data_IF_680584332943
#
_entry.id   IF_680584332943
#
_cell.length_a   1.000
_cell.length_b   1.000
_cell.length_c   1.000
_cell.angle_alpha   90.00
_cell.angle_beta   90.00
_cell.angle_gamma   90.00
#
_symmetry.space_group_name_H-M   'P 1'
#
loop_
_entity.id
_entity.type
_entity.pdbx_description
1 polymer ?
#
# COMPACT_ATOMS: atom_id res chain seq x y z
N UNK A 1 25.66 -0.47 -9.89
CA UNK A 1 24.69 -0.55 -10.26
C UNK A 1 23.83 0.04 -9.00
N UNK A 2 22.97 0.89 -8.98
CA UNK A 2 22.03 1.08 -7.85
C UNK A 2 20.99 0.14 -7.22
N UNK A 3 21.35 -0.08 -5.96
CA UNK A 3 19.38 -1.14 -5.42
C UNK A 3 19.17 -0.57 -4.92
N UNK A 4 18.40 0.44 -4.78
CA UNK A 4 17.53 1.25 -3.92
C UNK A 4 16.27 0.44 -3.73
N UNK A 5 16.20 0.29 -2.54
CA UNK A 5 14.71 -0.39 -2.31
C UNK A 5 13.50 0.11 -2.64
N UNK A 6 12.33 -0.01 -3.25
CA UNK A 6 11.94 0.84 -3.87
C UNK A 6 11.10 0.90 -2.52
N UNK A 7 10.35 2.09 -2.53
CA UNK A 7 9.76 2.41 -0.84
C UNK A 7 8.31 3.37 -1.52
N UNK A 8 7.38 2.99 -1.45
CA UNK A 8 6.08 2.98 -1.58
C UNK A 8 6.02 4.86 -1.06
N UNK A 9 5.48 5.31 -1.88
CA UNK A 9 5.26 7.08 -2.11
C UNK A 9 3.81 7.23 -3.12
N UNK A 10 3.42 8.23 -2.94
CA UNK A 10 2.21 8.45 -3.83
C UNK A 10 2.21 8.26 -5.53
N UNK A 11 1.87 7.70 -6.04
CA UNK A 11 1.83 6.85 -7.30
C UNK A 11 2.56 5.52 -7.17
N UNK A 12 2.79 5.03 -6.28
CA UNK A 12 3.17 3.77 -6.29
C UNK A 12 2.25 2.56 -6.27
N UNK A 13 2.68 2.06 -7.17
CA UNK A 13 1.56 0.62 -7.12
C UNK A 13 2.18 -0.34 -5.93
N UNK A 14 1.91 -1.18 -5.06
CA UNK A 14 1.96 -1.60 -3.81
C UNK A 14 1.13 -3.28 -3.80
N UNK A 15 1.75 -4.56 -4.21
CA UNK A 15 1.11 -5.39 -3.98
C UNK A 15 1.26 -5.89 -2.20
N UNK A 16 0.11 -6.37 -2.25
CA UNK A 16 0.39 -6.63 -0.16
C UNK A 16 -0.88 -8.46 0.07
N UNK A 17 -0.32 -8.56 0.66
CA UNK A 17 -0.51 -9.95 1.41
C UNK A 17 -1.41 -9.62 2.65
N UNK A 18 -2.71 -9.60 2.76
CA UNK A 18 -3.01 -10.37 3.77
C UNK A 18 -3.08 -11.31 4.89
N UNK A 19 -3.26 -11.20 6.26
CA UNK A 19 -3.18 -12.39 6.77
C UNK A 19 -4.30 -13.87 6.74
N UNK A 20 -5.10 -13.46 6.19
CA UNK A 20 -5.79 -14.76 5.21
C UNK A 20 -5.40 -15.26 3.96
N UNK A 21 -4.06 -14.72 3.91
CA UNK A 21 -3.91 -15.25 2.75
C UNK A 21 -3.97 -14.82 1.02
N UNK A 22 -4.62 -13.51 1.44
CA UNK A 22 -5.55 -13.14 -0.06
C UNK A 22 -4.56 -11.82 -0.66
N UNK A 23 -4.23 -11.49 -1.70
CA UNK A 23 -3.31 -10.58 -2.25
C UNK A 23 -4.30 -9.42 -2.56
N UNK A 24 -3.93 -8.68 -2.68
CA UNK A 24 -4.47 -7.39 -3.41
C UNK A 24 -3.27 -6.30 -3.62
N UNK A 25 -3.39 -5.03 -4.75
CA UNK A 25 -2.92 -4.65 -5.15
C UNK A 25 -3.36 -3.39 -4.92
N UNK A 26 -2.69 -2.22 -5.11
CA UNK A 26 -3.15 -0.87 -4.54
C UNK A 26 -2.37 0.38 -4.97
N UNK A 27 -2.94 1.29 -5.55
CA UNK A 27 -2.16 2.33 -5.97
C UNK A 27 -2.60 3.77 -4.63
N UNK A 28 -1.18 3.82 -4.32
CA UNK A 28 -1.34 5.11 -3.30
C UNK A 28 -1.48 6.68 -4.13
N UNK A 29 -2.28 6.81 -4.01
CA UNK A 29 -3.05 8.26 -4.86
C UNK A 29 -2.88 9.73 -4.29
N UNK A 30 -3.13 10.53 -4.17
CA UNK A 30 -3.68 12.04 -4.02
C UNK A 30 -5.25 11.65 -3.66
N UNK A 31 -5.92 12.74 -2.46
CA UNK A 31 -6.85 12.25 -2.51
C UNK A 31 -7.98 12.28 -2.99
N UNK A 32 -7.60 13.65 -3.99
CA UNK A 32 -8.90 13.81 -5.06
C UNK A 32 -8.87 13.04 -5.85
N UNK A 33 -7.80 11.66 -6.31
CA UNK A 33 -7.63 10.71 -6.98
C UNK A 33 -8.46 9.23 -6.18
N UNK A 34 -8.41 9.20 -5.30
CA UNK A 34 -8.60 7.80 -4.80
C UNK A 34 -10.15 7.37 -5.23
N UNK A 35 -10.01 6.18 -5.46
CA UNK A 35 -10.80 5.34 -6.33
C UNK A 35 -11.03 3.79 -5.39
N UNK A 36 -11.60 3.32 -4.38
CA UNK A 36 -11.55 2.55 -4.07
C UNK A 36 -11.40 1.38 -4.25
N UNK A 37 -12.41 1.30 -5.63
CA UNK A 37 -13.28 -0.09 -5.79
C UNK A 37 -11.78 -0.20 -7.12
N UNK A 38 -11.18 0.66 -7.93
CA UNK A 38 -10.18 0.37 -8.77
C UNK A 38 -8.87 0.36 -8.04
N UNK A 39 -9.09 0.15 -6.81
CA UNK A 39 -7.34 -0.03 -5.91
C UNK A 39 -6.99 1.45 -5.50
N UNK A 40 -7.39 2.56 -5.73
CA UNK A 40 -6.67 3.67 -5.70
C UNK A 40 -6.91 4.29 -4.42
N UNK A 41 -6.39 4.09 -3.49
CA UNK A 41 -6.40 4.92 -2.45
C UNK A 41 -5.66 5.72 -1.53
N UNK A 42 -6.37 6.50 -1.07
CA UNK A 42 -5.75 7.77 -0.80
C UNK A 42 -4.76 7.88 0.38
N UNK A 43 -3.78 8.69 -0.02
CA UNK A 43 -2.26 8.87 0.67
C UNK A 43 -2.98 8.94 2.28
N UNK A 44 -3.95 9.82 2.36
CA UNK A 44 -4.27 9.99 3.98
C UNK A 44 -5.64 9.22 4.35
N UNK A 45 -5.87 8.41 3.60
CA UNK A 45 -6.35 6.95 4.35
C UNK A 45 -5.52 6.02 5.01
N UNK A 46 -6.57 5.14 5.73
CA UNK A 46 -5.10 4.24 6.78
C UNK A 46 -4.91 3.69 6.01
N UNK A 47 -5.25 2.96 4.93
CA UNK A 47 -4.10 2.21 4.44
C UNK A 47 -3.03 2.97 3.77
N UNK A 48 -3.35 4.00 2.96
CA UNK A 48 -2.71 4.64 2.19
C UNK A 48 -1.71 5.10 3.19
N UNK A 49 -2.02 5.28 4.39
CA UNK A 49 -0.74 6.13 5.10
C UNK A 49 0.11 5.12 6.09
N UNK A 50 -0.92 3.45 6.22
CA UNK A 50 0.02 2.80 6.60
C UNK A 50 0.95 2.26 5.83
N UNK A 51 0.71 2.23 4.31
CA UNK A 51 2.04 1.66 3.09
C UNK A 51 2.85 3.00 2.74
N UNK A 52 2.67 4.22 3.16
CA UNK A 52 3.36 5.08 2.63
C UNK A 52 4.94 4.97 3.34
N UNK A 53 5.94 4.65 2.74
CA UNK A 53 7.47 4.88 3.22
C UNK A 53 7.47 3.25 3.43
N UNK A 54 6.46 1.98 3.16
CA UNK A 54 7.23 0.83 3.38
C UNK A 54 8.08 0.57 2.45
N UNK A 55 8.77 -0.85 2.28
CA UNK A 55 9.56 -1.46 1.59
C UNK A 55 9.07 -3.19 1.77
N UNK A 56 9.56 -3.23 0.35
CA UNK A 56 9.12 -5.03 0.16
C UNK A 56 9.58 -5.82 1.41
N UNK A 57 8.75 -6.83 2.02
CA UNK A 57 9.18 -7.51 3.23
C UNK A 57 8.17 -7.11 4.26
N UNK A 58 8.17 -5.92 4.57
CA UNK A 58 7.43 -4.92 5.86
C UNK A 58 6.55 -5.31 5.67
N UNK A 59 5.39 -5.27 6.80
CA UNK A 59 3.83 -6.02 6.99
C UNK A 59 3.82 -4.48 8.20
N UNK A 60 2.45 -4.13 7.91
CA UNK A 60 1.96 -2.93 8.68
C UNK A 60 0.42 -3.35 8.88
N UNK A 61 0.13 -2.54 10.07
CA UNK A 61 -1.48 -3.24 10.68
C UNK A 61 -1.88 -1.64 10.33
N UNK A 62 -3.26 -1.83 9.53
CA UNK A 62 -4.22 -1.12 9.08
C UNK A 62 -5.49 -1.23 9.79
N UNK A 63 -5.75 0.18 10.79
CA UNK A 63 -7.02 0.28 11.57
C UNK A 63 -8.32 0.28 10.43
N UNK A 64 -9.23 -0.54 11.31
CA UNK A 64 -10.18 -0.67 10.31
C UNK A 64 -12.04 -0.75 11.84
N UNK A 65 -12.70 -0.60 11.00
CA UNK A 65 -13.84 -0.13 11.89
C UNK A 65 -14.10 -1.65 12.52
N UNK A 66 -13.65 -2.74 12.26
CA UNK A 66 -13.95 -3.52 12.93
C UNK A 66 -13.44 -4.12 13.59
N UNK A 67 -11.88 -3.47 13.85
CA UNK A 67 -10.57 -4.03 13.96
C UNK A 67 -9.61 -3.91 13.08
N UNK A 68 -8.10 -4.12 13.20
CA UNK A 68 -7.30 -3.67 12.70
C UNK A 68 -6.96 -5.53 11.61
N UNK A 69 -6.83 -4.92 10.68
CA UNK A 69 -5.84 -6.35 9.62
C UNK A 69 -4.33 -6.04 9.12
N UNK A 70 -3.62 -6.67 9.01
CA UNK A 70 -2.22 -6.99 8.77
C UNK A 70 -2.07 -6.97 7.31
N UNK A 71 -1.20 -6.11 6.66
CA UNK A 71 -0.68 -6.02 5.42
C UNK A 71 0.96 -6.29 5.37
N UNK A 72 0.96 -7.23 4.29
CA UNK A 72 3.03 -7.24 4.18
C UNK A 72 2.68 -6.93 3.04
N UNK A 73 4.30 -5.93 2.76
CA UNK A 73 4.32 -5.66 1.15
C UNK A 73 4.66 -6.83 0.44
N UNK A 74 4.84 -7.07 -0.51
CA UNK A 74 5.68 -8.45 -1.58
C UNK A 74 5.66 -7.17 -2.62
N UNK A 75 5.34 -6.69 -3.07
CA UNK A 75 6.00 -5.43 -4.33
C UNK A 75 5.86 -4.15 -4.11
N UNK A 76 6.74 -3.62 -5.23
CA UNK A 76 6.40 -2.44 -5.23
C UNK A 76 7.21 -1.42 -6.62
N UNK A 77 6.04 -0.62 -7.35
CA UNK A 77 6.47 -0.17 -8.70
C UNK A 77 6.37 1.18 -8.30
N UNK A 78 7.05 1.94 -9.14
CA UNK A 78 6.85 3.43 -9.10
C UNK A 78 6.78 3.21 -10.96
N UNK A 79 6.18 4.48 -11.52
CA UNK A 79 5.68 4.80 -12.78
C UNK A 79 6.52 6.21 -13.21
N UNK A 80 5.98 6.79 -11.93
CA UNK A 80 5.92 8.27 -11.94
C UNK A 80 6.11 9.36 -12.85
#
# INVERSE_FOLDING_TARGET
MSQHPEVIRVGSTAVVRQDDGSQDTYVVVAPDRANPRSGLVSATSPIGRALLGRRVGESVIVPAPGGSFTLTVEGVAFEG
#
